data_IF_178032075679
#
_entry.id   IF_178032075679
#
_cell.length_a   1.000
_cell.length_b   1.000
_cell.length_c   1.000
_cell.angle_alpha   90.00
_cell.angle_beta   90.00
_cell.angle_gamma   90.00
#
_symmetry.space_group_name_H-M   'P 1'
#
loop_
_entity.id
_entity.type
_entity.pdbx_description
1 polymer ?
#
# COMPACT_ATOMS: atom_id res chain seq x y z
N UNK A 1 0.48 -7.57 -14.09
CA UNK A 1 -0.30 -7.79 -13.02
C UNK A 1 -1.66 -7.56 -13.23
N UNK A 2 -3.08 -8.22 -12.29
CA UNK A 2 -3.99 -7.85 -12.83
C UNK A 2 -4.80 -6.53 -12.02
N UNK A 3 -5.76 -5.80 -12.34
CA UNK A 3 -6.46 -4.71 -11.60
C UNK A 3 -6.43 -5.19 -10.09
N UNK A 4 -7.90 -6.14 -9.96
CA UNK A 4 -8.16 -6.77 -8.61
C UNK A 4 -6.66 -7.05 -7.72
N UNK A 5 -5.56 -7.49 -8.15
CA UNK A 5 -4.62 -7.97 -7.15
C UNK A 5 -4.08 -6.67 -7.19
N UNK A 6 -4.07 -5.68 -7.33
CA UNK A 6 -3.54 -4.29 -7.38
C UNK A 6 -4.27 -3.52 -6.53
N UNK A 7 -5.53 -3.65 -6.73
CA UNK A 7 -6.97 -3.13 -6.02
C UNK A 7 -6.43 -3.38 -4.77
N UNK A 8 -6.51 -4.98 -4.54
CA UNK A 8 -6.49 -5.79 -2.60
C UNK A 8 -4.96 -5.37 -2.35
N UNK A 9 -4.43 -5.19 -3.25
CA UNK A 9 -2.78 -4.83 -2.09
C UNK A 9 -2.94 -2.96 -1.57
N UNK A 10 -3.73 -2.33 -2.58
CA UNK A 10 -3.93 -1.14 -1.94
C UNK A 10 -4.79 -1.02 -0.82
N UNK A 11 -5.88 -1.63 -0.99
CA UNK A 11 -7.08 -1.57 0.23
C UNK A 11 -6.10 -2.44 1.97
N UNK A 12 -5.71 -3.47 1.83
CA UNK A 12 -4.66 -3.95 2.71
C UNK A 12 -3.51 -2.78 2.92
N UNK A 13 -2.78 -1.98 1.96
CA UNK A 13 -2.15 -0.99 2.29
C UNK A 13 -3.05 -0.20 3.55
N UNK A 14 -4.10 0.65 3.04
CA UNK A 14 -5.26 1.67 3.92
C UNK A 14 -5.38 1.09 5.06
N UNK A 15 -6.14 -0.23 5.31
CA UNK A 15 -6.39 -1.17 6.36
C UNK A 15 -5.53 -1.31 7.31
N UNK A 16 -4.03 -1.35 7.09
CA UNK A 16 -2.82 -1.62 7.74
C UNK A 16 -2.61 -0.10 8.35
N UNK A 17 -2.58 1.04 7.94
CA UNK A 17 -2.65 2.34 8.15
C UNK A 17 -3.51 2.73 8.77
N UNK A 18 -5.04 2.04 8.75
CA UNK A 18 -5.76 2.74 9.83
C UNK A 18 -6.22 1.98 10.98
N UNK A 19 -5.48 0.98 10.85
CA UNK A 19 -5.12 0.31 12.14
C UNK A 19 -3.60 0.58 13.17
N UNK A 20 -2.62 1.26 12.47
CA UNK A 20 -1.75 1.95 13.26
C UNK A 20 -2.21 3.51 14.14
N UNK A 21 -3.36 4.05 13.32
CA UNK A 21 -3.60 5.85 13.99
C UNK A 21 -4.85 4.98 14.92
N UNK A 22 -5.51 4.14 14.50
CA UNK A 22 -6.28 3.06 16.12
C UNK A 22 -5.31 3.03 17.06
N UNK A 23 -4.38 2.28 17.12
CA UNK A 23 -3.39 1.78 18.31
C UNK A 23 -2.81 2.64 18.68
N UNK A 24 -2.24 3.64 17.66
CA UNK A 24 -1.38 5.06 18.64
C UNK A 24 -2.40 6.04 19.69
N UNK A 25 -3.59 6.05 18.82
CA UNK A 25 -4.34 7.06 20.17
C UNK A 25 -5.00 5.92 20.92
N UNK A 26 -5.00 4.72 20.90
CA UNK A 26 -5.23 3.74 22.08
C UNK A 26 -4.26 4.09 22.96
N UNK A 27 -3.32 3.91 22.17
CA UNK A 27 -1.84 4.11 23.59
C UNK A 27 -1.92 5.20 24.14
N UNK A 28 -1.74 6.69 23.70
CA UNK A 28 -1.79 7.66 24.02
C UNK A 28 -3.45 7.85 24.88
N UNK A 29 -4.13 7.02 25.20
CA UNK A 29 -5.15 6.89 25.92
C UNK A 29 -5.08 5.95 27.34
N UNK A 30 -3.95 5.22 26.96
CA UNK A 30 -3.25 4.46 28.04
C UNK A 30 -3.86 2.55 28.03
N UNK A 31 -4.27 2.47 26.84
CA UNK A 31 -4.84 1.51 26.20
C UNK A 31 -3.93 0.95 24.90
N UNK A 32 -2.97 -0.48 25.97
CA UNK A 32 -2.14 -1.44 24.43
C UNK A 32 -1.18 -1.14 25.14
N UNK A 33 0.23 -1.99 24.52
CA UNK A 33 1.51 -1.94 25.20
C UNK A 33 2.60 -1.99 23.87
N UNK A 34 1.90 -2.54 22.70
CA UNK A 34 2.69 -2.57 21.35
C UNK A 34 3.32 -1.13 21.22
N UNK A 35 4.46 -0.71 21.61
CA UNK A 35 5.16 0.24 21.74
C UNK A 35 5.82 0.22 20.56
N UNK A 36 6.55 -1.02 19.84
CA UNK A 36 7.51 -0.86 19.25
C UNK A 36 6.80 -0.57 17.21
N UNK A 37 5.67 -1.43 16.98
CA UNK A 37 5.17 -1.16 15.96
C UNK A 37 4.52 0.09 15.70
N UNK A 38 4.74 1.08 16.66
CA UNK A 38 4.08 2.35 16.70
C UNK A 38 5.14 3.23 16.32
N UNK A 39 6.64 2.66 17.21
CA UNK A 39 7.93 3.79 16.78
C UNK A 39 8.74 3.31 15.55
N UNK A 40 8.48 2.11 14.90
CA UNK A 40 9.41 1.63 14.45
C UNK A 40 8.63 1.58 13.24
N UNK A 41 9.51 2.31 12.09
CA UNK A 41 8.91 1.99 10.62
C UNK A 41 8.83 0.24 9.96
N UNK A 42 9.69 0.05 10.33
CA UNK A 42 9.86 -1.60 9.83
C UNK A 42 9.48 -2.83 10.66
N UNK A 43 8.83 -2.28 11.89
CA UNK A 43 7.88 -3.23 12.91
C UNK A 43 6.42 -2.69 12.57
N UNK A 44 6.35 -1.70 11.99
CA UNK A 44 4.83 -1.20 11.24
C UNK A 44 4.36 -2.81 10.13
N UNK A 45 3.27 -2.76 10.00
CA UNK A 45 2.85 -3.87 9.17
C UNK A 45 2.51 -3.16 8.00
N UNK A 46 2.43 -2.13 7.58
CA UNK A 46 2.36 -1.51 6.41
C UNK A 46 4.03 -0.94 5.76
N UNK A 47 4.80 -0.81 6.93
CA UNK A 47 6.28 -0.65 6.52
C UNK A 47 7.13 -2.14 6.23
N UNK A 48 6.65 -3.08 6.57
CA UNK A 48 7.00 -4.82 5.79
C UNK A 48 6.25 -4.59 4.68
N UNK A 49 5.48 -3.92 4.59
CA UNK A 49 4.49 -4.45 2.80
C UNK A 49 5.59 -3.53 2.01
N UNK A 50 6.09 -1.86 2.70
CA UNK A 50 6.64 -1.13 1.77
C UNK A 50 7.93 -1.71 1.17
N UNK A 51 8.78 -1.96 2.57
CA UNK A 51 10.14 -3.08 2.13
C UNK A 51 10.36 -4.05 1.40
N UNK A 52 8.76 -5.00 1.32
CA UNK A 52 8.77 -6.11 0.84
C UNK A 52 8.39 -5.75 -0.37
N UNK A 53 7.04 -6.58 -0.48
CA UNK A 53 6.24 -6.85 -1.65
C UNK A 53 6.52 -5.67 -2.63
N UNK A 54 5.52 -4.08 -2.47
CA UNK A 54 5.30 -2.92 -2.89
C UNK A 54 6.81 -2.24 -3.47
N UNK A 55 7.91 -2.91 -2.85
CA UNK A 55 9.42 -2.16 -3.12
C UNK A 55 9.70 -3.12 -4.67
N UNK A 56 9.42 -4.25 -4.68
CA UNK A 56 9.26 -5.22 -5.40
C UNK A 56 8.52 -5.00 -6.67
N UNK A 57 7.66 -4.79 -6.42
CA UNK A 57 6.63 -4.52 -7.40
C UNK A 57 5.80 -3.06 -8.36
N UNK A 58 5.76 -2.20 -7.04
CA UNK A 58 5.72 -1.01 -7.45
C UNK A 58 6.67 -0.38 -7.74
N UNK A 59 8.19 -0.33 -7.77
CA UNK A 59 9.14 0.05 -8.43
C UNK A 59 9.40 1.28 -9.21
N UNK A 60 8.67 0.83 -10.52
CA UNK A 60 8.81 1.70 -11.01
C UNK A 60 7.97 3.30 -11.20
N UNK A 61 7.25 3.42 -9.81
CA UNK A 61 6.39 4.44 -9.58
C UNK A 61 6.87 5.36 -8.76
N UNK A 62 7.68 6.56 -9.01
CA UNK A 62 8.19 7.16 -8.62
C UNK A 62 7.42 8.05 -7.35
N UNK A 63 6.43 8.16 -6.73
CA UNK A 63 5.71 8.46 -5.75
C UNK A 63 5.86 7.46 -4.48
N UNK A 64 6.28 6.22 -4.96
CA UNK A 64 6.88 5.19 -3.57
C UNK A 64 8.01 5.81 -2.95
N UNK A 65 9.34 6.38 -3.05
CA UNK A 65 9.92 6.93 -2.42
C UNK A 65 9.44 7.91 -1.22
N UNK A 66 8.49 8.74 -2.04
CA UNK A 66 8.05 9.52 -1.52
C UNK A 66 6.72 8.69 -0.07
N UNK A 67 6.10 7.84 -0.85
CA UNK A 67 5.50 7.60 0.47
C UNK A 67 6.24 5.87 1.39
N UNK A 68 7.31 6.04 1.19
CA UNK A 68 8.52 5.63 2.14
C UNK A 68 9.37 7.17 2.92
N UNK A 69 9.15 8.05 2.49
CA UNK A 69 9.49 9.22 3.22
C UNK A 69 8.18 9.60 4.32
N UNK A 70 6.99 9.53 3.84
CA UNK A 70 5.87 10.16 4.67
C UNK A 70 5.93 8.86 5.91
N UNK A 71 5.62 7.67 5.29
CA UNK A 71 5.84 6.76 6.07
C UNK A 71 6.17 6.82 7.75
N UNK A 72 7.69 7.09 7.07
CA UNK A 72 9.04 7.31 8.00
C UNK A 72 8.43 8.73 9.03
N UNK A 73 8.43 9.85 8.21
CA UNK A 73 8.15 10.66 8.76
C UNK A 73 6.94 10.65 10.15
N UNK A 74 5.90 9.48 9.73
CA UNK A 74 4.71 9.58 10.63
C UNK A 74 5.53 8.66 11.69
N UNK A 75 5.84 7.86 11.69
CA UNK A 75 6.54 6.66 13.08
C UNK A 75 7.47 7.92 13.77
N UNK A 76 8.28 8.72 13.15
CA UNK A 76 9.04 9.94 14.13
C UNK A 76 8.31 10.85 14.88
N UNK A 77 6.93 10.97 14.40
CA UNK A 77 6.24 12.10 15.19
C UNK A 77 5.25 11.01 16.39
N UNK A 78 5.09 9.74 15.95
CA UNK A 78 4.73 8.89 16.97
C UNK A 78 5.57 8.39 17.99
N UNK A 79 6.65 8.69 17.91
CA UNK A 79 7.51 8.16 18.60
C UNK A 79 7.70 9.36 20.04
N UNK A 80 7.66 10.57 19.26
CA UNK A 80 7.88 12.16 19.79
C UNK A 80 6.42 11.97 20.59
N UNK A 81 5.29 11.46 20.34
CA UNK A 81 4.33 11.68 21.61
C UNK A 81 4.34 10.57 22.48
N UNK A 82 4.99 9.59 22.03
CA UNK A 82 5.06 8.23 23.14
C UNK A 82 5.76 8.65 23.92
N UNK A 83 6.79 9.52 23.67
CA UNK A 83 8.11 9.57 24.60
C UNK A 83 7.18 11.08 25.52
N UNK A 84 6.22 12.01 24.81
CA UNK A 84 5.57 12.97 25.92
C UNK A 84 5.44 11.96 26.72
N UNK A 85 3.67 11.02 26.39
CA UNK A 85 3.10 10.15 27.11
C UNK A 85 4.12 9.45 28.47
N UNK A 86 4.94 8.78 27.95
CA UNK A 86 6.17 8.21 28.72
C UNK A 86 6.56 9.05 29.91
N UNK A 87 6.48 10.31 29.90
CA UNK A 87 6.99 11.18 30.65
C UNK A 87 5.81 11.94 31.14
N UNK A 88 4.64 11.62 31.38
CA UNK A 88 4.09 12.04 31.94
C UNK A 88 3.17 13.23 31.07
N UNK A 89 3.30 13.96 30.39
CA UNK A 89 3.18 14.60 29.37
C UNK A 89 2.00 14.60 28.69
N UNK A 90 0.80 14.10 29.31
CA UNK A 90 -0.30 13.19 28.61
C UNK A 90 -1.71 14.34 27.56
N UNK A 91 -1.17 15.24 27.66
CA UNK A 91 -1.99 16.37 27.75
C UNK A 91 -1.62 16.76 25.82
N UNK A 92 0.29 17.19 26.18
CA UNK A 92 1.14 17.38 24.66
C UNK A 92 0.90 16.38 24.10
N UNK A 93 1.15 15.24 24.31
CA UNK A 93 0.89 14.04 23.97
C UNK A 93 -0.37 13.66 23.12
N UNK A 94 -1.21 13.70 23.40
CA UNK A 94 -2.22 14.12 22.77
C UNK A 94 -3.05 15.16 22.23
N UNK A 95 -2.46 16.10 22.44
CA UNK A 95 -2.38 17.30 21.04
C UNK A 95 -1.44 17.37 20.29
N UNK A 96 -0.88 17.10 20.00
CA UNK A 96 0.37 16.00 18.59
C UNK A 96 -0.74 15.18 17.71
N UNK A 97 -1.61 14.75 18.04
CA UNK A 97 -2.26 13.81 17.46
C UNK A 97 -2.70 14.28 16.33
N UNK A 98 -2.83 15.43 16.04
CA UNK A 98 -3.55 16.66 14.79
C UNK A 98 -2.31 16.50 13.80
N UNK A 99 -0.84 16.71 14.66
CA UNK A 99 -0.48 16.47 13.61
C UNK A 99 0.30 14.93 13.10
N UNK A 100 0.25 13.89 13.68
CA UNK A 100 -0.13 12.61 12.93
C UNK A 100 -0.90 12.29 11.93
N UNK A 101 -2.44 13.16 12.27
CA UNK A 101 -3.02 12.61 11.44
C UNK A 101 -3.13 13.90 9.82
N UNK A 102 -2.10 14.82 9.89
CA UNK A 102 -1.66 15.10 8.62
C UNK A 102 -1.24 14.80 8.03
N UNK A 103 -0.06 13.70 8.38
CA UNK A 103 1.04 13.72 7.78
C UNK A 103 -0.40 12.04 7.40
N UNK A 104 -0.75 11.87 7.94
CA UNK A 104 -1.35 10.47 7.73
C UNK A 104 -2.01 10.25 6.27
N UNK A 105 -3.08 11.53 6.35
CA UNK A 105 -3.58 12.14 5.26
C UNK A 105 -2.89 11.81 3.90
N UNK A 106 -1.37 12.69 3.80
CA UNK A 106 -0.62 12.73 2.83
C UNK A 106 -0.30 11.41 2.29
N UNK A 107 -0.48 10.42 3.84
CA UNK A 107 0.00 9.06 2.90
C UNK A 107 -1.27 8.28 2.42
N UNK A 108 -2.11 8.53 2.87
CA UNK A 108 -3.52 8.15 1.86
C UNK A 108 -3.53 8.52 0.31
N UNK A 109 -3.15 10.26 0.56
CA UNK A 109 -3.05 10.48 -0.92
C UNK A 109 -2.26 9.86 -1.86
N UNK A 110 -0.41 9.58 -1.64
CA UNK A 110 0.39 9.16 -1.91
C UNK A 110 -0.27 7.16 -2.43
N UNK A 111 -0.86 6.74 -1.69
CA UNK A 111 -1.56 5.38 -1.84
C UNK A 111 -2.55 5.39 -2.97
N UNK A 112 -3.72 6.14 -3.37
CA UNK A 112 -4.51 6.68 -4.08
C UNK A 112 -3.52 7.17 -5.67
N UNK A 113 -3.03 7.69 -5.48
CA UNK A 113 -1.72 7.85 -6.37
C UNK A 113 -1.18 6.99 -7.13
N UNK A 114 -0.57 5.98 -6.55
CA UNK A 114 0.34 4.96 -6.76
C UNK A 114 -0.80 3.62 -7.40
N UNK A 115 -1.82 3.73 -6.29
CA UNK A 115 -3.33 2.68 -6.84
C UNK A 115 -3.38 2.63 -8.66
N UNK A 116 -3.86 4.12 -8.09
CA UNK A 116 -4.24 4.74 -9.86
C UNK A 116 -3.09 4.23 -11.12
N UNK A 117 -1.61 5.12 -11.10
CA UNK A 117 -1.09 4.61 -11.86
C UNK A 117 -0.63 3.24 -12.05
N UNK A 118 -0.37 2.40 -11.24
CA UNK A 118 -0.17 0.75 -10.89
C UNK A 118 -1.43 0.19 -11.66
N UNK A 119 -2.63 0.65 -11.79
CA UNK A 119 -3.80 0.18 -12.66
C UNK A 119 -4.27 0.83 -13.60
N UNK A 120 -3.11 1.98 -14.36
CA UNK A 120 -2.48 2.38 -15.65
C UNK A 120 -1.92 1.74 -16.55
N UNK A 121 -1.17 1.72 -15.67
CA UNK A 121 0.34 0.66 -16.33
C UNK A 121 -0.34 -1.06 -16.77
N UNK A 122 -1.12 -1.59 -15.85
CA UNK A 122 -1.71 -3.06 -15.99
C UNK A 122 -2.75 -3.33 -17.39
N UNK A 123 -3.00 -1.97 -17.71
CA UNK A 123 -3.64 -2.16 -18.97
C UNK A 123 -3.80 -1.56 -20.07
N UNK A 124 -2.01 -1.40 -20.34
CA UNK A 124 -1.29 -1.30 -21.89
C UNK A 124 -0.57 -2.25 -22.38
N UNK A 125 -1.17 -3.68 -22.39
CA UNK A 125 -1.20 -4.18 -23.12
C UNK A 125 -1.52 -4.36 -23.76
N UNK A 126 -1.14 -4.57 -25.42
CA UNK A 126 -1.28 -4.31 -27.02
C UNK A 126 -2.22 -5.75 -27.00
N UNK A 127 -3.77 -5.07 -27.58
CA UNK A 127 -5.21 -5.89 -27.94
C UNK A 127 -4.24 -6.67 -29.00
N UNK A 128 -3.63 -7.06 -29.27
CA UNK A 128 -2.72 -7.65 -31.16
C UNK A 128 -2.26 -8.74 -30.67
N UNK A 129 -2.67 -10.16 -30.26
CA UNK A 129 -2.29 -11.47 -30.53
C UNK A 129 -3.01 -12.49 -30.74
N UNK A 130 -4.55 -12.51 -30.93
CA UNK A 130 -5.31 -13.37 -31.03
C UNK A 130 -6.59 -13.52 -31.85
N UNK A 131 -5.83 -12.58 -32.75
CA UNK A 131 -6.63 -13.37 -34.05
C UNK A 131 -5.89 -13.21 -35.62
N UNK A 132 -5.59 -14.87 -35.48
CA UNK A 132 -4.78 -14.65 -36.37
C UNK A 132 -4.62 -16.82 -36.75
N UNK A 133 -5.42 -17.38 -36.31
CA UNK A 133 -5.68 -18.84 -36.65
C UNK A 133 -7.34 -18.78 -36.35
N UNK A 134 -7.68 -20.25 -36.74
CA UNK A 134 -7.55 -20.39 -38.19
C UNK A 134 -9.52 -20.06 -38.67
N UNK A 135 -9.25 -19.87 -39.94
CA UNK A 135 -10.47 -19.95 -41.02
C UNK A 135 -10.09 -20.27 -42.40
N UNK A 136 -9.72 -21.11 -42.82
CA UNK A 136 -9.69 -21.54 -44.00
C UNK A 136 -9.18 -23.07 -44.83
N UNK A 137 -10.41 -23.87 -44.53
CA UNK A 137 -11.12 -24.66 -45.90
C UNK A 137 -11.63 -25.92 -45.59
N UNK A 138 -13.06 -25.68 -45.79
CA UNK A 138 -14.15 -26.96 -45.65
C UNK A 138 -13.81 -27.75 -47.15
N UNK A 139 -13.87 -29.11 -47.35
CA UNK A 139 -14.62 -29.99 -48.62
C UNK A 139 -13.73 -30.25 -49.14
N UNK A 140 -13.67 -31.48 -49.51
CA UNK A 140 -13.72 -32.19 -50.33
C UNK A 140 -13.83 -33.88 -50.21
N UNK A 141 -14.43 -34.82 -50.30
CA UNK A 141 -14.95 -36.04 -49.84
C UNK A 141 -13.93 -37.24 -50.80
N UNK A 142 -14.33 -38.03 -49.75
CA UNK A 142 -14.16 -39.44 -50.49
C UNK A 142 -14.08 -39.98 -52.07
N UNK A 143 -12.76 -40.77 -52.08
CA UNK A 143 -12.73 -41.28 -53.16
C UNK A 143 -11.14 -42.61 -53.24
N UNK A 144 -11.85 -43.55 -52.00
CA UNK A 144 -11.16 -45.16 -53.24
C UNK A 144 -9.84 -44.73 -53.97
N UNK A 145 -8.37 -45.68 -53.08
CA UNK A 145 -7.64 -46.57 -53.46
C UNK A 145 -6.60 -46.91 -52.70
N UNK A 146 -6.43 -47.60 -51.89
CA UNK A 146 -5.06 -48.47 -51.95
C UNK A 146 -6.10 -50.17 -50.98
#
# INVERSE_FOLDING_TARGET
>A
MDKENIKLDFEQARAKHLAFKSQLRSFLYGIGKDEASLRFPDACALGRWLKGHASETYRNIPEMRELENVHTAIHHKASELIDLYNDGKQNAARAGLASVETIADQLLVLLGEIEKKAGSQASSLPTQLFLAREEGLGELEDLMQA
#
